data_IF_588110055508
#
_entry.id   IF_588110055508
#
_cell.length_a   1.000
_cell.length_b   1.000
_cell.length_c   1.000
_cell.angle_alpha   90.00
_cell.angle_beta   90.00
_cell.angle_gamma   90.00
#
_symmetry.space_group_name_H-M   'P 1'
#
loop_
_entity.id
_entity.type
_entity.pdbx_description
1 polymer ?
#
# COMPACT_ATOMS: atom_id res chain seq x y z
N UNK A 1 10.24 -19.89 -9.36
CA UNK A 1 11.72 -20.90 -9.23
C UNK A 1 12.72 -19.77 -10.07
N UNK A 2 14.19 -19.47 -9.28
CA UNK A 2 14.73 -19.41 -9.96
C UNK A 2 16.31 -20.43 -10.18
N UNK A 3 16.78 -20.38 -11.32
CA UNK A 3 17.51 -21.49 -11.87
C UNK A 3 18.48 -20.96 -12.23
N UNK A 4 19.87 -21.63 -11.61
CA UNK A 4 21.50 -21.51 -12.19
C UNK A 4 21.46 -22.76 -13.20
N UNK A 5 22.12 -22.42 -14.39
CA UNK A 5 21.84 -23.69 -15.19
C UNK A 5 23.45 -23.70 -15.88
N UNK A 6 23.78 -23.06 -15.30
CA UNK A 6 25.76 -23.63 -16.27
C UNK A 6 26.42 -22.45 -15.14
N UNK A 7 27.68 -22.73 -15.51
CA UNK A 7 29.29 -22.32 -14.74
C UNK A 7 29.19 -21.46 -14.57
N UNK A 8 28.26 -20.14 -15.66
CA UNK A 8 28.73 -18.68 -15.03
C UNK A 8 27.61 -18.22 -14.48
N UNK A 9 26.15 -18.98 -14.39
CA UNK A 9 25.14 -18.62 -13.59
C UNK A 9 25.44 -18.25 -12.37
N UNK A 10 25.24 -16.80 -11.62
CA UNK A 10 24.71 -16.62 -10.13
C UNK A 10 23.71 -15.78 -10.26
N UNK A 11 23.53 -15.35 -8.84
CA UNK A 11 22.80 -14.85 -8.03
C UNK A 11 24.08 -13.55 -7.21
N UNK A 12 23.82 -12.41 -7.77
CA UNK A 12 24.14 -11.07 -7.28
C UNK A 12 23.37 -10.08 -6.93
N UNK A 13 23.63 -9.25 -5.99
CA UNK A 13 23.38 -8.19 -5.38
C UNK A 13 24.02 -6.73 -5.44
N UNK A 14 23.82 -5.46 -5.48
CA UNK A 14 24.03 -4.56 -6.12
C UNK A 14 23.25 -3.69 -4.81
N UNK A 15 24.41 -2.69 -3.95
CA UNK A 15 24.32 -1.87 -2.97
C UNK A 15 24.72 -0.51 -2.95
N UNK A 16 23.60 0.03 -2.62
CA UNK A 16 23.89 0.98 -2.82
C UNK A 16 24.45 2.35 -1.59
N UNK A 17 24.36 1.75 -0.51
CA UNK A 17 25.48 2.39 0.93
C UNK A 17 25.78 1.29 1.46
N UNK A 18 27.36 2.17 2.55
CA UNK A 18 27.41 1.06 3.40
C UNK A 18 26.68 0.32 4.88
N UNK A 19 25.40 0.41 4.50
CA UNK A 19 24.63 -0.18 5.37
C UNK A 19 24.93 -1.49 5.23
N UNK A 20 25.01 -2.10 6.61
CA UNK A 20 25.15 -3.68 6.80
C UNK A 20 24.02 -4.41 6.77
N UNK A 21 24.20 -5.36 5.22
CA UNK A 21 23.40 -6.30 5.09
C UNK A 21 23.92 -7.77 5.34
N UNK A 22 23.04 -8.49 5.48
CA UNK A 22 23.12 -10.48 6.07
C UNK A 22 22.16 -10.82 4.87
N UNK A 23 22.43 -11.56 4.33
CA UNK A 23 22.19 -12.62 2.97
C UNK A 23 22.42 -13.94 3.38
N UNK A 24 21.14 -14.39 3.29
CA UNK A 24 21.44 -16.22 3.19
C UNK A 24 20.54 -16.36 2.05
N UNK A 25 21.32 -17.30 1.45
CA UNK A 25 20.42 -17.93 0.22
C UNK A 25 20.42 -19.93 0.78
N UNK A 26 19.13 -20.45 -0.08
CA UNK A 26 19.45 -21.50 0.54
C UNK A 26 18.80 -22.41 -0.91
N UNK A 27 19.08 -23.69 -1.47
CA UNK A 27 19.17 -23.70 -2.82
C UNK A 27 19.13 -25.72 -2.56
N UNK A 28 18.81 -26.15 -3.77
CA UNK A 28 18.96 -27.34 -4.15
C UNK A 28 20.19 -27.64 -5.59
N UNK A 29 21.15 -28.09 -5.14
CA UNK A 29 22.01 -28.85 -6.30
C UNK A 29 21.21 -30.25 -6.58
N UNK A 30 20.90 -30.49 -8.20
CA UNK A 30 20.37 -31.55 -9.09
C UNK A 30 21.70 -31.85 -10.07
N UNK A 31 22.01 -33.25 -10.10
CA UNK A 31 22.85 -33.65 -11.23
C UNK A 31 21.92 -34.51 -12.09
N UNK A 32 21.98 -34.03 -13.01
CA UNK A 32 21.23 -35.67 -13.89
C UNK A 32 21.85 -36.52 -14.30
N UNK A 33 22.93 -36.35 -14.23
CA UNK A 33 23.83 -37.84 -14.92
C UNK A 33 24.31 -38.92 -13.95
N UNK A 34 24.38 -38.05 -12.84
CA UNK A 34 24.53 -39.43 -11.76
C UNK A 34 24.21 -40.36 -10.80
N UNK A 35 22.47 -40.41 -11.09
CA UNK A 35 21.50 -40.78 -10.39
C UNK A 35 21.58 -40.81 -8.95
N UNK A 36 22.14 -39.66 -8.33
CA UNK A 36 22.07 -39.35 -7.00
C UNK A 36 21.07 -38.26 -6.35
N UNK A 37 20.72 -38.44 -5.27
CA UNK A 37 19.41 -37.84 -4.91
C UNK A 37 19.89 -35.63 -4.69
N UNK A 38 18.55 -35.06 -5.60
CA UNK A 38 19.02 -33.41 -5.13
C UNK A 38 19.44 -33.36 -3.67
N UNK A 39 20.68 -32.45 -3.42
CA UNK A 39 21.77 -31.93 -2.38
C UNK A 39 21.13 -30.86 -2.15
N UNK A 40 20.53 -30.09 -1.40
CA UNK A 40 19.99 -29.20 -0.01
C UNK A 40 21.55 -28.38 -0.11
N UNK A 41 22.03 -26.84 -0.62
CA UNK A 41 22.75 -26.49 -0.44
C UNK A 41 22.46 -25.24 0.41
N UNK A 42 23.46 -23.94 0.50
CA UNK A 42 23.17 -22.31 1.35
C UNK A 42 24.86 -22.06 1.10
N UNK A 43 24.33 -20.79 0.96
CA UNK A 43 25.22 -19.57 0.82
C UNK A 43 24.91 -18.25 2.28
N UNK A 44 25.64 -17.80 2.79
CA UNK A 44 25.94 -16.76 3.73
C UNK A 44 26.72 -16.13 3.30
N UNK A 45 26.08 -14.21 2.84
CA UNK A 45 26.94 -13.22 2.84
C UNK A 45 26.73 -12.42 3.41
N UNK A 46 27.67 -11.37 3.89
CA UNK A 46 27.45 -10.33 4.69
C UNK A 46 27.99 -8.89 3.69
N UNK A 47 27.50 -8.23 3.88
CA UNK A 47 27.51 -6.92 2.93
C UNK A 47 27.42 -5.33 3.64
N UNK A 48 28.62 -5.07 3.49
CA UNK A 48 28.98 -3.53 4.33
C UNK A 48 29.68 -2.31 3.46
N UNK A 49 29.96 -2.58 1.50
CA UNK A 49 30.13 -1.31 0.88
C UNK A 49 29.42 -1.29 -0.11
N UNK A 50 29.45 -0.09 -0.67
CA UNK A 50 28.42 -0.07 -2.59
C UNK A 50 29.65 -0.44 -3.08
N UNK A 51 28.66 -1.89 -3.69
CA UNK A 51 29.37 -2.71 -4.28
C UNK A 51 28.19 -4.27 -4.91
N UNK A 52 28.76 -4.57 -6.04
CA UNK A 52 27.99 -6.04 -6.55
C UNK A 52 28.97 -7.37 -5.81
N UNK A 53 27.98 -7.94 -5.08
CA UNK A 53 28.04 -8.79 -4.21
C UNK A 53 27.41 -10.27 -4.76
N UNK A 54 28.44 -11.08 -5.37
CA UNK A 54 27.94 -12.70 -5.60
C UNK A 54 27.29 -13.37 -4.42
N UNK A 55 26.24 -13.22 -4.46
CA UNK A 55 25.25 -14.03 -3.03
C UNK A 55 24.65 -15.35 -3.27
N UNK A 56 25.21 -15.96 -4.48
CA UNK A 56 25.24 -17.58 -4.75
C UNK A 56 25.82 -17.88 -5.95
N UNK A 57 26.77 -18.70 -5.52
CA UNK A 57 27.66 -19.02 -6.46
C UNK A 57 27.48 -19.57 -7.81
N UNK A 58 27.86 -19.69 -8.46
CA UNK A 58 27.39 -21.29 -9.69
C UNK A 58 27.86 -22.48 -9.12
N UNK A 59 26.67 -23.07 -10.07
CA UNK A 59 27.01 -24.73 -9.78
C UNK A 59 28.30 -25.17 -10.67
N UNK A 60 28.76 -26.54 -10.49
CA UNK A 60 29.85 -27.13 -10.92
C UNK A 60 29.18 -27.53 -12.21
N UNK A 61 30.21 -27.52 -13.46
CA UNK A 61 29.79 -28.29 -14.73
C UNK A 61 29.55 -29.49 -14.31
N UNK A 62 27.92 -29.19 -15.21
CA UNK A 62 27.01 -30.80 -14.91
C UNK A 62 26.05 -31.16 -13.88
N UNK A 63 25.98 -29.51 -13.03
CA UNK A 63 25.05 -29.58 -11.92
C UNK A 63 24.53 -27.99 -12.25
N UNK A 64 23.08 -28.06 -11.70
CA UNK A 64 22.25 -26.98 -12.02
C UNK A 64 21.54 -26.98 -10.49
N UNK A 65 21.20 -25.83 -10.56
CA UNK A 65 21.04 -25.34 -9.15
C UNK A 65 19.81 -24.69 -9.00
N UNK A 66 18.76 -24.94 -8.10
CA UNK A 66 17.21 -24.62 -7.78
C UNK A 66 17.29 -23.59 -6.78
N UNK A 67 16.92 -22.19 -6.68
CA UNK A 67 17.33 -21.59 -5.28
C UNK A 67 15.86 -21.53 -5.04
N UNK A 68 15.93 -22.11 -3.62
CA UNK A 68 14.74 -22.11 -2.68
C UNK A 68 14.12 -20.45 -2.12
N UNK A 69 14.94 -20.36 -1.39
CA UNK A 69 15.11 -18.87 -0.91
C UNK A 69 16.35 -18.05 -0.71
N UNK A 70 15.39 -16.33 -0.57
CA UNK A 70 16.69 -15.84 -0.77
C UNK A 70 16.28 -14.80 0.76
N UNK A 71 17.02 -14.68 1.74
CA UNK A 71 16.52 -13.59 2.32
C UNK A 71 17.98 -12.52 2.42
N UNK A 72 17.36 -11.18 2.26
CA UNK A 72 18.44 -10.41 2.26
C UNK A 72 17.84 -9.25 3.57
N UNK A 73 18.56 -9.17 4.90
CA UNK A 73 18.50 -8.07 5.89
C UNK A 73 19.20 -6.80 6.05
N UNK A 74 18.82 -5.87 5.67
CA UNK A 74 19.05 -4.57 5.78
C UNK A 74 19.66 -4.60 7.79
N UNK A 75 20.25 -5.09 8.08
CA UNK A 75 20.46 -4.93 9.98
C UNK A 75 20.96 -3.42 10.29
N UNK A 76 21.15 -2.69 9.33
CA UNK A 76 21.85 -1.37 9.47
C UNK A 76 20.28 -0.35 11.23
N UNK A 77 20.74 0.47 11.85
CA UNK A 77 19.97 0.90 12.92
C UNK A 77 19.11 1.83 12.58
N UNK A 78 19.70 2.57 11.35
CA UNK A 78 18.93 3.82 10.71
C UNK A 78 19.47 4.02 8.88
N UNK A 79 19.75 3.48 7.98
CA UNK A 79 20.22 3.85 6.88
C UNK A 79 19.85 2.59 6.07
N UNK A 80 18.58 3.02 5.22
CA UNK A 80 18.66 2.24 4.06
C UNK A 80 19.50 1.97 3.20
N UNK A 81 18.72 1.16 2.44
CA UNK A 81 19.54 0.73 1.03
C UNK A 81 19.16 -0.25 0.58
N UNK A 82 19.08 0.64 -1.42
CA UNK A 82 18.96 0.28 -2.38
C UNK A 82 19.74 -1.18 -2.54
N UNK A 83 18.94 -2.15 -2.74
CA UNK A 83 19.30 -3.22 -3.16
C UNK A 83 18.29 -3.69 -4.52
N UNK A 84 19.49 -3.88 -5.69
CA UNK A 84 19.12 -4.65 -6.39
C UNK A 84 19.49 -5.75 -6.92
N UNK A 85 18.91 -7.21 -6.88
CA UNK A 85 19.12 -8.28 -7.20
C UNK A 85 19.41 -8.83 -8.87
N UNK A 86 20.51 -9.50 -9.09
CA UNK A 86 20.16 -9.38 -10.52
C UNK A 86 20.80 -10.98 -10.82
N UNK A 87 20.10 -12.09 -11.69
CA UNK A 87 20.96 -13.16 -12.09
C UNK A 87 21.52 -12.49 -13.32
N UNK A 88 22.57 -13.50 -13.28
CA UNK A 88 24.02 -13.09 -14.08
C UNK A 88 24.42 -14.57 -14.94
N UNK A 89 24.32 -15.05 -15.90
CA UNK A 89 25.26 -15.72 -16.72
C UNK A 89 26.46 -15.77 -17.46
N UNK A 90 27.17 -14.49 -16.70
CA UNK A 90 28.49 -14.34 -17.19
C UNK A 90 28.34 -13.18 -18.36
N UNK A 91 27.07 -12.81 -19.40
CA UNK A 91 27.32 -11.75 -19.94
C UNK A 91 26.23 -11.12 -19.65
N UNK A 92 25.05 -11.51 -19.50
CA UNK A 92 23.98 -10.73 -19.31
C UNK A 92 23.43 -10.68 -17.72
N UNK A 93 23.36 -9.21 -17.00
CA UNK A 93 22.42 -9.83 -15.68
C UNK A 93 21.37 -8.84 -15.88
N UNK A 94 19.99 -9.58 -16.19
CA UNK A 94 19.10 -9.25 -15.98
C UNK A 94 18.58 -8.86 -14.19
N UNK A 95 17.87 -7.62 -14.31
CA UNK A 95 17.14 -7.50 -12.32
C UNK A 95 16.39 -7.66 -12.36
N UNK A 96 16.32 -8.77 -11.49
CA UNK A 96 15.34 -9.44 -10.96
C UNK A 96 14.16 -8.40 -10.41
N UNK A 97 14.91 -7.85 -9.42
CA UNK A 97 13.76 -6.70 -8.44
C UNK A 97 15.06 -5.30 -8.61
N UNK A 98 14.42 -4.44 -7.73
CA UNK A 98 15.38 -3.22 -7.30
C UNK A 98 14.30 -2.25 -5.94
N UNK A 99 14.85 -2.06 -4.72
CA UNK A 99 14.30 -1.06 -4.60
C UNK A 99 15.05 -0.43 -3.02
N UNK A 100 14.78 0.75 -2.12
CA UNK A 100 14.94 0.99 -1.15
C UNK A 100 15.03 0.18 -0.17
N UNK A 101 15.43 -0.78 0.45
CA UNK A 101 15.49 -1.66 1.41
C UNK A 101 15.60 -0.61 3.03
N UNK A 102 14.81 -0.21 3.53
CA UNK A 102 14.23 0.32 5.00
C UNK A 102 15.49 -0.45 5.90
N UNK A 103 16.00 0.18 7.05
CA UNK A 103 16.83 -0.14 8.31
C UNK A 103 15.78 -1.48 9.11
N UNK A 104 16.19 -2.62 9.11
CA UNK A 104 15.55 -3.46 10.03
C UNK A 104 14.62 -4.30 9.04
N UNK A 105 14.23 -3.90 8.04
CA UNK A 105 13.52 -4.94 6.79
C UNK A 105 14.36 -5.74 6.34
N UNK A 106 13.41 -6.78 5.93
CA UNK A 106 14.14 -8.07 4.79
C UNK A 106 13.55 -7.87 3.58
N UNK A 107 13.96 -8.06 2.59
CA UNK A 107 13.66 -8.42 1.21
C UNK A 107 13.77 -10.27 1.19
N UNK A 108 12.41 -10.64 0.64
CA UNK A 108 12.68 -12.38 0.91
C UNK A 108 12.05 -12.87 -0.45
N UNK A 109 13.08 -13.89 -0.84
CA UNK A 109 12.44 -14.78 -2.05
C UNK A 109 12.00 -16.09 -1.36
N UNK A 110 10.45 -16.25 -2.03
CA UNK A 110 10.89 -18.17 -1.83
C UNK A 110 10.24 -18.31 -2.78
N UNK A 111 10.25 -19.98 -3.75
CA UNK A 111 9.84 -20.08 -4.61
C UNK A 111 8.37 -20.58 -5.00
N UNK A 112 7.65 -20.77 -4.23
CA UNK A 112 6.28 -20.73 -4.63
C UNK A 112 5.63 -19.51 -4.25
N UNK A 113 5.88 -18.07 -3.40
CA UNK A 113 5.35 -17.02 -3.59
C UNK A 113 6.04 -16.08 -4.46
N UNK A 114 7.36 -15.62 -4.63
CA UNK A 114 7.86 -15.35 -5.47
C UNK A 114 8.41 -14.02 -4.69
N UNK A 115 9.11 -12.89 -4.86
CA UNK A 115 9.65 -11.98 -3.95
C UNK A 115 8.76 -10.98 -3.13
N UNK A 116 9.02 -10.36 -1.58
CA UNK A 116 8.02 -10.24 -0.25
C UNK A 116 9.29 -9.31 0.09
N UNK A 117 8.47 -8.57 0.89
CA UNK A 117 9.04 -7.44 2.03
C UNK A 117 8.46 -8.03 3.02
N UNK A 118 9.43 -8.03 3.67
CA UNK A 118 9.22 -8.21 5.79
C UNK A 118 9.38 -7.14 6.18
N UNK A 119 8.73 -6.27 7.29
CA UNK A 119 8.60 -5.29 8.35
C UNK A 119 9.91 -5.97 9.13
N UNK A 120 10.68 -4.75 10.10
CA UNK A 120 11.19 -5.34 11.29
C UNK A 120 10.87 -6.11 12.27
N UNK A 121 9.64 -6.09 12.31
CA UNK A 121 9.35 -7.47 13.03
C UNK A 121 8.55 -8.74 12.28
N UNK A 122 8.93 -8.93 11.30
CA UNK A 122 8.93 -9.94 10.71
C UNK A 122 7.27 -10.20 9.91
N UNK A 123 6.53 -9.23 9.64
CA UNK A 123 5.35 -9.05 9.28
C UNK A 123 5.34 -8.79 7.61
N UNK A 124 4.77 -9.69 6.81
CA UNK A 124 4.72 -9.08 5.44
C UNK A 124 4.03 -8.24 5.17
N UNK A 125 5.00 -6.82 4.61
CA UNK A 125 4.24 -5.95 4.00
C UNK A 125 3.48 -6.08 2.68
N UNK A 126 2.02 -6.43 3.25
CA UNK A 126 0.99 -6.29 2.40
C UNK A 126 1.56 -5.42 1.39
N UNK A 127 1.11 -5.85 -0.14
CA UNK A 127 1.86 -4.57 -0.84
C UNK A 127 0.07 -3.57 -0.58
N UNK A 128 0.27 -2.50 0.25
CA UNK A 128 -0.68 -1.35 0.49
C UNK A 128 -0.34 -0.61 -0.90
N UNK A 129 -1.11 -0.42 -2.23
CA UNK A 129 -0.71 0.17 -2.91
C UNK A 129 -0.61 1.47 -2.02
N UNK A 130 0.65 2.07 -2.56
CA UNK A 130 0.59 3.41 -1.84
C UNK A 130 0.76 4.02 -3.09
N UNK A 131 -0.45 4.91 -3.38
CA UNK A 131 -0.97 6.15 -4.12
C UNK A 131 0.27 5.83 -5.40
N UNK A 132 0.25 5.17 -6.56
CA UNK A 132 0.98 5.45 -7.46
C UNK A 132 1.17 4.05 -8.19
N UNK A 133 1.72 3.05 -7.39
CA UNK A 133 1.63 1.62 -7.60
C UNK A 133 0.30 1.11 -8.41
N UNK A 134 0.32 1.29 -9.31
CA UNK A 134 -0.98 0.64 -9.92
C UNK A 134 -1.46 -0.65 -9.43
N UNK A 135 -2.70 -0.42 -8.77
CA UNK A 135 -3.58 -1.04 -7.84
C UNK A 135 -3.89 -2.56 -9.20
N UNK A 136 -3.86 -3.68 -8.55
CA UNK A 136 -4.34 -4.75 -9.19
C UNK A 136 -5.56 -5.09 -9.04
N UNK A 137 -6.15 -5.00 -10.17
CA UNK A 137 -7.65 -5.59 -10.22
C UNK A 137 -7.89 -6.66 -9.77
N UNK A 138 -9.41 -6.31 -8.94
CA UNK A 138 -9.48 -7.27 -7.96
C UNK A 138 -9.00 -7.45 -6.49
N UNK A 139 -8.24 -6.27 -6.09
CA UNK A 139 -7.69 -6.15 -4.90
C UNK A 139 -8.24 -5.50 -3.98
N UNK A 140 -8.80 -5.90 -3.06
CA UNK A 140 -8.68 -5.06 -1.89
C UNK A 140 -7.65 -4.44 -1.41
N UNK A 141 -7.59 -2.77 -1.49
CA UNK A 141 -7.03 -1.48 -0.86
C UNK A 141 -7.29 -1.05 0.29
N UNK A 142 -6.29 -0.64 1.14
CA UNK A 142 -6.70 -0.38 2.36
C UNK A 142 -5.74 0.92 3.26
N UNK A 143 -6.71 2.17 3.08
CA UNK A 143 -5.90 3.30 3.83
C UNK A 143 -6.73 3.74 4.81
N UNK A 144 -5.74 3.89 6.54
CA UNK A 144 -6.20 4.30 7.48
C UNK A 144 -5.78 5.49 7.77
N UNK A 145 -6.55 6.61 8.48
CA UNK A 145 -6.65 8.13 8.27
C UNK A 145 -5.29 7.86 9.80
N UNK A 146 -4.32 8.71 9.94
CA UNK A 146 -3.23 7.96 10.86
C UNK A 146 -3.12 9.09 11.80
N UNK A 147 -4.30 10.28 11.79
CA UNK A 147 -4.26 11.54 12.56
C UNK A 147 -5.85 12.26 12.76
N UNK A 148 -6.19 12.67 13.67
CA UNK A 148 -7.56 13.27 13.59
C UNK A 148 -7.76 14.37 12.71
N UNK A 149 -8.65 14.43 12.08
CA UNK A 149 -8.58 15.92 11.01
C UNK A 149 -10.10 17.01 11.49
N UNK A 150 -10.40 18.14 11.69
CA UNK A 150 -10.90 18.56 12.47
C UNK A 150 -11.65 19.88 11.22
N UNK A 151 -12.80 20.21 10.94
CA UNK A 151 -13.29 21.25 10.62
C UNK A 151 -14.08 22.20 11.36
N UNK A 152 -13.81 22.94 11.43
CA UNK A 152 -14.25 24.21 12.62
C UNK A 152 -14.37 25.47 12.09
N UNK A 153 -14.30 25.54 10.67
CA UNK A 153 -14.81 26.66 9.75
C UNK A 153 -15.40 27.98 10.39
N UNK A 154 -14.93 29.43 10.30
CA UNK A 154 -15.31 30.22 10.97
C UNK A 154 -17.04 31.01 9.66
N UNK A 155 -17.08 29.89 8.51
CA UNK A 155 -18.47 30.20 7.57
C UNK A 155 -18.93 28.79 7.81
N UNK A 156 -19.75 28.81 8.60
CA UNK A 156 -21.50 27.64 8.14
C UNK A 156 -20.70 26.44 6.98
N UNK A 157 -20.74 25.36 6.72
CA UNK A 157 -20.88 24.43 5.86
C UNK A 157 -19.34 24.27 4.82
N UNK A 158 -18.43 25.15 5.06
CA UNK A 158 -17.59 25.36 4.40
C UNK A 158 -16.65 23.93 4.68
N UNK A 159 -16.54 22.98 3.74
CA UNK A 159 -16.16 21.97 3.06
C UNK A 159 -14.39 21.55 3.42
N UNK A 160 -13.88 20.45 3.77
CA UNK A 160 -12.46 20.70 3.87
C UNK A 160 -12.36 18.98 3.54
N UNK A 161 -10.92 18.88 3.47
CA UNK A 161 -10.38 17.43 3.11
C UNK A 161 -10.41 16.63 4.16
N UNK A 162 -10.06 15.23 4.39
CA UNK A 162 -10.11 14.89 5.47
C UNK A 162 -8.72 13.88 4.92
N UNK A 163 -7.94 15.07 5.55
CA UNK A 163 -6.23 14.64 4.77
C UNK A 163 -5.77 13.56 5.06
N UNK A 164 -5.31 12.67 4.08
CA UNK A 164 -4.71 11.67 4.07
C UNK A 164 -5.23 9.97 4.18
N UNK A 165 -7.03 10.92 4.11
CA UNK A 165 -7.90 9.94 3.55
C UNK A 165 -8.00 9.46 2.27
N UNK A 166 -7.21 9.04 1.08
CA UNK A 166 -7.58 9.40 0.41
C UNK A 166 -7.21 8.17 -0.61
N UNK A 167 -7.13 7.90 -2.00
CA UNK A 167 -6.52 7.14 -2.99
C UNK A 167 -6.31 7.49 -4.54
N UNK A 168 -4.94 7.05 -4.92
CA UNK A 168 -5.18 8.05 -6.36
C UNK A 168 -5.61 7.23 -7.62
N UNK A 169 -6.32 7.73 -8.76
CA UNK A 169 -7.43 7.16 -9.82
C UNK A 169 -6.53 6.93 -11.09
N UNK A 170 -6.68 6.56 -12.01
CA UNK A 170 -6.22 6.52 -13.40
C UNK A 170 -7.42 7.15 -14.47
N UNK A 171 -7.05 8.14 -15.46
CA UNK A 171 -7.92 8.41 -16.15
C UNK A 171 -8.48 7.09 -17.32
N UNK A 172 -9.67 6.74 -17.44
CA UNK A 172 -10.13 5.64 -18.11
C UNK A 172 -10.50 4.45 -17.26
N UNK A 173 -10.09 4.25 -16.01
CA UNK A 173 -9.94 3.15 -15.29
C UNK A 173 -11.43 3.12 -14.15
N UNK A 174 -12.19 2.24 -13.75
CA UNK A 174 -13.57 2.79 -12.32
C UNK A 174 -12.93 2.05 -11.24
N UNK A 175 -12.81 2.32 -10.49
CA UNK A 175 -13.06 1.78 -9.02
C UNK A 175 -14.16 1.81 -8.25
N UNK A 176 -14.21 0.99 -7.31
CA UNK A 176 -15.46 0.98 -6.37
C UNK A 176 -14.84 1.75 -5.16
N UNK A 177 -15.47 2.36 -3.91
CA UNK A 177 -14.80 2.82 -2.55
C UNK A 177 -15.49 3.02 -2.06
N UNK A 178 -15.32 2.81 -1.09
CA UNK A 178 -15.89 2.75 0.68
C UNK A 178 -15.19 3.87 1.57
N UNK A 179 -15.68 4.98 2.41
CA UNK A 179 -15.21 5.35 3.65
C UNK A 179 -15.90 5.26 4.62
N UNK A 180 -15.13 4.27 5.60
CA UNK A 180 -16.36 4.44 6.59
C UNK A 180 -15.08 5.54 7.54
N UNK A 181 -16.34 6.61 8.27
CA UNK A 181 -15.64 7.43 9.31
C UNK A 181 -16.03 7.47 10.33
N UNK A 182 -15.36 7.40 11.59
CA UNK A 182 -15.96 7.56 12.96
C UNK A 182 -15.55 9.14 13.10
N UNK A 183 -16.62 9.66 13.56
CA UNK A 183 -16.31 11.33 14.08
C UNK A 183 -17.05 11.40 15.31
N UNK A 184 -16.86 12.80 15.79
CA UNK A 184 -16.88 13.72 17.00
C UNK A 184 -17.61 14.66 16.72
N UNK A 185 -18.51 15.32 17.06
CA UNK A 185 -19.48 16.84 17.21
C UNK A 185 -19.14 17.57 18.90
N UNK A 186 -18.84 18.85 18.04
CA UNK A 186 -18.61 19.32 19.71
C UNK A 186 -19.82 19.46 20.36
N UNK A 187 -21.59 19.67 19.40
CA UNK A 187 -22.89 19.27 20.01
C UNK A 187 -23.21 18.56 19.63
N UNK A 188 -24.31 17.35 20.05
CA UNK A 188 -25.64 17.00 19.24
C UNK A 188 -26.56 17.80 18.36
N UNK A 189 -26.45 19.17 18.88
CA UNK A 189 -26.88 20.21 17.64
C UNK A 189 -25.95 20.79 16.66
N UNK A 190 -24.83 19.99 16.64
CA UNK A 190 -24.09 20.42 15.61
C UNK A 190 -24.25 19.46 14.47
N UNK A 191 -24.84 19.82 13.07
CA UNK A 191 -24.61 18.52 12.21
C UNK A 191 -23.20 18.45 11.30
N UNK A 192 -23.45 17.89 10.30
CA UNK A 192 -22.38 18.01 9.36
C UNK A 192 -22.75 17.28 7.80
N UNK A 193 -21.91 17.27 7.09
CA UNK A 193 -22.39 17.07 5.01
C UNK A 193 -20.87 16.37 5.53
N UNK A 194 -20.44 15.22 4.23
CA UNK A 194 -19.77 14.33 4.46
C UNK A 194 -19.78 14.08 2.69
N UNK A 195 -18.99 13.84 1.96
CA UNK A 195 -18.73 14.32 0.34
C UNK A 195 -17.42 13.91 -0.65
N UNK A 196 -17.15 13.84 -1.22
CA UNK A 196 -15.78 13.56 -1.84
C UNK A 196 -15.35 14.89 -2.51
N UNK A 197 -14.39 14.85 -2.76
CA UNK A 197 -13.65 15.17 -4.34
C UNK A 197 -12.49 14.39 -5.18
N UNK A 198 -12.33 14.74 -6.43
CA UNK A 198 -11.78 14.17 -6.90
C UNK A 198 -10.93 14.80 -8.47
N UNK A 199 -10.09 14.33 -9.28
CA UNK A 199 -9.98 14.56 -10.43
C UNK A 199 -11.48 14.57 -11.62
N UNK A 200 -11.44 15.00 -12.60
CA UNK A 200 -12.57 15.36 -13.57
C UNK A 200 -13.18 14.00 -14.04
N UNK A 201 -14.32 13.77 -14.14
CA UNK A 201 -15.18 11.98 -14.44
C UNK A 201 -15.68 12.21 -15.52
N UNK A 202 -15.35 10.88 -15.99
CA UNK A 202 -16.60 10.28 -17.29
C UNK A 202 -18.16 10.01 -16.29
N UNK A 203 -17.67 9.10 -15.72
CA UNK A 203 -18.95 8.76 -14.62
C UNK A 203 -18.21 8.81 -12.77
N UNK A 204 -19.62 9.70 -12.16
CA UNK A 204 -19.39 9.51 -10.80
C UNK A 204 -21.07 8.92 -10.05
N UNK A 205 -20.94 8.04 -9.04
CA UNK A 205 -22.22 7.41 -8.85
C UNK A 205 -21.92 6.99 -7.56
N UNK A 206 -22.54 7.76 -6.34
CA UNK A 206 -22.36 7.37 -4.87
C UNK A 206 -23.31 7.96 -4.51
N UNK A 207 -23.06 7.30 -2.78
CA UNK A 207 -24.08 7.74 -1.91
C UNK A 207 -23.12 8.44 -0.49
N UNK A 208 -23.90 8.79 0.44
CA UNK A 208 -23.20 9.13 1.45
C UNK A 208 -24.34 9.05 2.54
N UNK A 209 -23.88 8.44 3.69
CA UNK A 209 -24.85 8.32 4.80
C UNK A 209 -23.99 8.58 6.28
N UNK A 210 -24.91 9.19 6.91
CA UNK A 210 -24.16 9.42 8.32
C UNK A 210 -25.55 9.70 9.61
N UNK A 211 -24.57 9.46 11.12
CA UNK A 211 -25.24 9.85 12.04
C UNK A 211 -26.43 10.91 12.23
N UNK A 212 -27.52 11.01 12.32
CA UNK A 212 -27.98 12.22 12.81
C UNK A 212 -28.75 12.23 13.55
N UNK A 213 -29.65 11.31 14.27
CA UNK A 213 -30.21 10.91 15.53
C UNK A 213 -29.74 9.29 16.15
N UNK A 214 -29.88 8.79 17.66
CA UNK A 214 -29.41 7.57 17.93
C UNK A 214 -30.12 6.70 17.07
N UNK A 215 -30.95 6.92 16.73
CA UNK A 215 -32.01 5.91 15.73
C UNK A 215 -32.67 6.00 14.40
N UNK A 216 -31.80 7.22 13.86
CA UNK A 216 -31.66 7.68 12.22
C UNK A 216 -30.48 8.42 11.61
N UNK A 217 -30.67 8.05 10.34
CA UNK A 217 -29.61 8.49 9.71
C UNK A 217 -29.80 9.51 8.82
N UNK A 218 -28.92 10.67 8.31
CA UNK A 218 -28.94 11.12 6.90
C UNK A 218 -28.34 10.60 5.94
N UNK A 219 -29.37 10.48 4.78
CA UNK A 219 -28.87 9.32 3.21
C UNK A 219 -29.64 10.72 2.43
N UNK A 220 -27.95 10.80 1.34
CA UNK A 220 -28.08 11.27 0.42
C UNK A 220 -27.80 10.57 -1.03
N UNK A 221 -28.72 9.87 -1.59
CA UNK A 221 -28.64 9.15 -3.30
C UNK A 221 -28.52 9.62 -4.00
N UNK A 222 -28.09 8.64 -4.71
CA UNK A 222 -27.65 8.80 -6.89
C UNK A 222 -27.14 10.53 -6.73
N UNK A 223 -26.08 10.18 -5.54
CA UNK A 223 -25.30 11.58 -5.88
C UNK A 223 -23.85 11.47 -7.10
N UNK A 224 -23.69 12.32 -8.19
CA UNK A 224 -23.38 12.30 -9.52
C UNK A 224 -22.22 13.70 -9.27
N UNK A 225 -22.44 14.55 -8.20
CA UNK A 225 -21.28 15.52 -8.57
C UNK A 225 -20.65 15.70 -6.79
N UNK A 226 -19.26 16.62 -6.94
CA UNK A 226 -18.70 16.61 -5.71
C UNK A 226 -19.13 17.51 -5.12
N UNK A 227 -18.91 17.83 -3.54
CA UNK A 227 -19.45 18.35 -2.60
C UNK A 227 -20.31 18.51 -2.56
N UNK A 228 -21.48 17.28 -3.14
CA UNK A 228 -22.76 17.61 -2.91
C UNK A 228 -23.20 16.18 -0.97
N UNK A 229 -23.98 16.25 -0.89
CA UNK A 229 -25.30 17.82 -0.70
C UNK A 229 -24.72 19.14 -0.22
N UNK A 230 -24.92 20.45 -0.67
CA UNK A 230 -24.59 21.63 -0.69
C UNK A 230 -24.72 21.84 0.64
N UNK A 231 -25.68 21.41 1.83
CA UNK A 231 -26.06 21.73 3.12
C UNK A 231 -25.48 20.69 3.73
N UNK A 232 -25.33 20.63 5.19
CA UNK A 232 -25.14 19.83 6.50
C UNK A 232 -26.28 19.44 6.85
N UNK A 233 -26.49 18.05 7.46
CA UNK A 233 -27.83 18.03 8.43
C UNK A 233 -28.11 18.55 9.42
N UNK A 234 -28.85 19.06 10.55
CA UNK A 234 -29.31 19.62 11.49
C UNK A 234 -28.52 19.06 12.85
N UNK A 235 -28.04 17.99 12.80
CA UNK A 235 -28.25 17.47 14.50
C UNK A 235 -26.95 16.35 14.05
N UNK A 236 -26.17 15.73 15.06
CA UNK A 236 -25.30 14.35 15.52
C UNK A 236 -25.91 13.57 16.44
N UNK A 237 -25.97 12.34 16.24
CA UNK A 237 -26.42 11.45 17.32
C UNK A 237 -26.01 11.76 18.45
N UNK A 238 -24.57 11.83 18.45
CA UNK A 238 -23.94 12.12 19.72
C UNK A 238 -22.57 12.85 19.65
N UNK A 239 -21.99 13.68 20.47
CA UNK A 239 -21.03 14.01 20.65
C UNK A 239 -19.64 13.37 20.50
N UNK A 240 -19.73 12.13 20.71
CA UNK A 240 -18.54 11.41 20.83
C UNK A 240 -18.62 9.75 19.70
N UNK A 241 -20.09 9.57 18.96
CA UNK A 241 -20.15 8.19 18.77
C UNK A 241 -20.96 8.36 17.62
N UNK A 242 -20.52 9.00 16.33
CA UNK A 242 -21.34 9.31 14.85
C UNK A 242 -20.28 8.32 14.10
N UNK A 243 -20.65 7.59 12.90
CA UNK A 243 -20.76 7.13 11.65
C UNK A 243 -20.68 8.08 10.81
N UNK A 244 -19.80 8.33 9.48
CA UNK A 244 -20.15 8.56 8.27
C UNK A 244 -19.80 7.80 7.07
N UNK A 245 -20.50 6.91 6.16
CA UNK A 245 -20.11 6.41 5.18
C UNK A 245 -20.27 7.19 4.01
N UNK A 246 -19.29 6.85 2.66
CA UNK A 246 -19.07 7.45 1.87
C UNK A 246 -18.88 6.18 0.78
N UNK A 247 -19.92 5.76 0.03
CA UNK A 247 -19.32 4.71 -0.98
C UNK A 247 -19.91 4.50 -2.37
N UNK A 248 -19.46 4.56 -3.42
CA UNK A 248 -20.03 4.29 -4.79
C UNK A 248 -18.64 3.98 -5.46
N UNK A 249 -19.30 4.41 -6.70
CA UNK A 249 -18.05 4.16 -8.12
C UNK A 249 -17.59 5.20 -8.94
N UNK A 250 -16.30 5.21 -9.42
CA UNK A 250 -16.09 6.55 -10.11
C UNK A 250 -15.13 5.97 -11.32
N UNK A 251 -15.59 6.88 -12.64
CA UNK A 251 -14.32 6.65 -13.63
C UNK A 251 -14.40 8.09 -14.20
N UNK A 252 -12.88 8.27 -13.86
CA UNK A 252 -12.21 9.67 -13.99
C UNK A 252 -11.95 9.62 -15.03
N UNK A 253 -11.69 10.67 -15.72
CA UNK A 253 -11.44 10.94 -17.29
C UNK A 253 -9.90 11.70 -17.25
N UNK A 254 -9.06 12.21 -16.00
CA UNK A 254 -8.31 12.47 -16.04
C UNK A 254 -7.75 11.89 -14.30
N UNK A 255 -5.91 11.31 -14.42
CA UNK A 255 -5.28 11.32 -13.49
C UNK A 255 -5.49 12.21 -12.06
N UNK A 256 -5.60 11.80 -10.92
CA UNK A 256 -5.59 12.08 -10.18
C UNK A 256 -6.12 11.97 -8.44
N UNK A 257 -6.25 12.04 -7.52
CA UNK A 257 -6.73 11.94 -5.82
C UNK A 257 -8.46 11.70 -5.86
N UNK A 258 -8.90 10.70 -5.76
CA UNK A 258 -9.98 10.52 -4.89
C UNK A 258 -9.84 11.14 -3.46
N UNK A 259 -10.84 12.01 -2.07
CA UNK A 259 -10.53 12.22 -0.95
C UNK A 259 -11.80 12.57 -0.47
N UNK A 260 -12.30 11.78 0.92
CA UNK A 260 -13.35 11.80 1.87
C UNK A 260 -13.00 13.92 1.83
N UNK A 261 -14.37 14.31 2.33
CA UNK A 261 -14.62 15.70 2.20
C UNK A 261 -15.60 15.87 3.69
N UNK A 262 -15.41 17.19 4.23
CA UNK A 262 -16.89 17.01 5.39
C UNK A 262 -16.87 18.67 5.31
N UNK A 263 -17.91 19.08 6.06
CA UNK A 263 -18.13 20.43 6.58
C UNK A 263 -18.97 20.20 7.92
N UNK A 264 -18.52 21.24 8.86
CA UNK A 264 -19.50 21.28 10.15
C UNK A 264 -21.08 22.16 9.36
N UNK A 265 -22.11 21.81 9.82
CA UNK A 265 -23.16 22.87 9.87
C UNK A 265 -22.73 24.12 10.64
N UNK A 266 -22.46 24.57 11.67
CA UNK A 266 -22.33 25.65 12.52
C UNK A 266 -20.96 26.02 12.67
N UNK A 267 -20.86 27.79 12.36
CA UNK A 267 -19.82 28.38 12.37
C UNK A 267 -19.03 28.02 13.72
N UNK A 268 -17.67 27.51 13.81
CA UNK A 268 -17.07 27.22 14.95
C UNK A 268 -17.47 26.02 15.45
N UNK A 269 -18.01 25.43 15.16
CA UNK A 269 -18.45 24.69 15.67
C UNK A 269 -18.10 23.02 15.41
N UNK A 270 -17.08 22.38 16.24
CA UNK A 270 -15.95 21.35 15.32
C UNK A 270 -16.81 19.78 14.78
N UNK A 271 -16.54 19.40 13.86
CA UNK A 271 -16.46 18.15 13.22
C UNK A 271 -15.12 17.55 13.42
N UNK A 272 -14.96 16.51 13.99
CA UNK A 272 -13.68 15.83 13.97
C UNK A 272 -13.92 14.58 13.36
N UNK A 273 -12.82 14.39 12.65
CA UNK A 273 -12.69 13.10 11.71
C UNK A 273 -11.96 11.93 12.37
N UNK A 274 -11.68 11.20 13.02
CA UNK A 274 -11.03 10.18 14.04
C UNK A 274 -10.09 9.58 13.08
N UNK A 275 -8.53 9.56 13.71
CA UNK A 275 -7.70 8.63 13.60
C UNK A 275 -8.13 6.81 13.81
N UNK A 276 -8.07 6.11 12.97
CA UNK A 276 -8.42 4.44 12.69
C UNK A 276 -9.67 4.54 12.07
N UNK A 277 -10.20 5.86 10.80
CA UNK A 277 -11.17 5.97 10.09
C UNK A 277 -10.77 4.77 8.74
N UNK A 278 -11.35 4.51 7.61
CA UNK A 278 -11.21 3.22 6.97
C UNK A 278 -11.26 4.03 5.58
N UNK A 279 -10.62 3.86 4.77
CA UNK A 279 -11.22 3.99 3.13
C UNK A 279 -10.73 2.38 2.52
N UNK A 280 -11.73 1.97 1.93
CA UNK A 280 -11.67 0.64 1.33
C UNK A 280 -11.89 0.94 0.01
N UNK A 281 -11.08 0.57 -1.31
CA UNK A 281 -10.94 0.51 -2.67
C UNK A 281 -10.31 -0.57 -3.45
N UNK A 282 -11.35 -0.23 -4.28
CA UNK A 282 -10.78 -1.62 -5.35
C UNK A 282 -10.73 -0.87 -7.12
N UNK A 283 -9.86 -1.17 -8.10
CA UNK A 283 -9.95 -1.20 -9.16
C UNK A 283 -10.96 -2.39 -9.86
N UNK A 284 -12.34 -1.69 -10.52
CA UNK A 284 -13.01 -3.16 -11.05
C UNK A 284 -12.94 -2.96 -12.44
N UNK A 285 -12.75 -2.08 -13.38
CA UNK A 285 -12.38 -2.49 -14.59
C UNK A 285 -10.80 -1.22 -14.80
#
# INVERSE_FOLDING_TARGET
MLLLASTSDIIRVDTSTTANIDVHVSYVEWDPGSGTDPTPGRQNTTISSVATTTICSAPASGFFRTIKTIHIRNRHATTANTITVEHYDGTTGPELISLSLLAGYVLHYDEGAGWEILDSGGRLLQNSSNNGSGAAVNSTNLVVLASDVTNNNATANTIADVTGLSFSVTAGETYYFRFNIQYTSAATTTGSRWSINGPATTALRYKSEYSLTTTTNTVNAGVSAYDSPAGSNATSAATGSNIAIIQGFITPSANGTVIARFASEISSSAIVARAGSLLEWYRVL
#
